data_IF_996335322141
#
_entry.id   IF_996335322141
#
_cell.length_a   1.000
_cell.length_b   1.000
_cell.length_c   1.000
_cell.angle_alpha   90.00
_cell.angle_beta   90.00
_cell.angle_gamma   90.00
#
_symmetry.space_group_name_H-M   'P 1'
#
loop_
_entity.id
_entity.type
_entity.pdbx_description
1 polymer ?
#
# COMPACT_ATOMS: atom_id res chain seq x y z
N UNK A 1 -12.82 -20.03 -7.46
CA UNK A 1 -12.51 -18.61 -5.91
C UNK A 1 -12.81 -17.52 -6.42
N UNK A 2 -12.00 -16.79 -7.13
CA UNK A 2 -11.62 -15.38 -7.71
C UNK A 2 -11.73 -14.78 -6.37
N UNK A 3 -11.25 -15.26 -5.25
CA UNK A 3 -10.26 -14.46 -4.11
C UNK A 3 -9.15 -13.50 -5.00
N UNK A 4 -8.38 -12.38 -4.19
CA UNK A 4 -7.28 -12.12 -4.02
C UNK A 4 -6.49 -12.70 -2.51
N UNK A 5 -5.20 -12.80 -2.96
CA UNK A 5 -4.45 -12.73 -2.06
C UNK A 5 -3.78 -11.79 -1.46
N UNK A 6 -3.81 -10.90 0.02
CA UNK A 6 -3.02 -10.47 0.70
C UNK A 6 -1.80 -11.00 1.34
N UNK A 7 -0.95 -9.92 1.30
CA UNK A 7 0.39 -10.46 1.55
C UNK A 7 1.17 -8.97 2.77
N UNK A 8 1.14 -9.38 3.70
CA UNK A 8 2.12 -8.97 4.28
C UNK A 8 3.40 -9.00 4.71
N UNK A 9 4.76 -9.00 4.05
CA UNK A 9 5.92 -8.97 4.33
C UNK A 9 7.16 -7.55 3.74
N UNK A 10 8.02 -7.90 4.35
CA UNK A 10 9.03 -6.67 3.80
C UNK A 10 9.27 -6.85 2.45
N UNK A 11 9.54 -5.66 1.57
CA UNK A 11 9.56 -5.33 -0.12
C UNK A 11 10.51 -6.52 -0.50
N UNK A 12 11.59 -6.73 -0.07
CA UNK A 12 12.61 -7.55 -1.03
C UNK A 12 11.61 -9.12 -0.96
N UNK A 13 10.65 -9.91 0.26
CA UNK A 13 9.92 -10.80 0.14
C UNK A 13 8.53 -10.82 -0.64
N UNK A 14 8.22 -9.57 -1.18
CA UNK A 14 6.77 -9.52 -1.97
C UNK A 14 7.44 -9.76 -3.41
N UNK A 15 8.71 -8.82 -3.40
CA UNK A 15 9.80 -8.48 -5.02
C UNK A 15 9.73 -10.56 -5.26
N UNK A 16 9.40 -11.42 -4.35
CA UNK A 16 9.94 -12.64 -4.43
C UNK A 16 8.65 -13.56 -4.94
N UNK A 17 7.43 -12.99 -3.76
CA UNK A 17 6.38 -13.68 -4.03
C UNK A 17 5.80 -13.47 -4.69
N UNK A 18 5.17 -12.48 -5.12
CA UNK A 18 4.26 -11.43 -6.10
C UNK A 18 3.97 -12.36 -7.28
N UNK A 19 5.11 -12.30 -7.80
CA UNK A 19 5.33 -13.09 -9.52
C UNK A 19 4.95 -14.21 -9.12
N UNK A 20 5.37 -14.90 -8.30
CA UNK A 20 4.90 -16.50 -8.29
C UNK A 20 3.19 -16.80 -8.19
N UNK A 21 2.61 -15.85 -7.56
CA UNK A 21 1.32 -16.25 -7.27
C UNK A 21 0.58 -15.27 -8.42
N UNK A 22 1.60 -14.34 -9.03
CA UNK A 22 0.98 -14.29 -10.19
C UNK A 22 0.32 -14.84 -11.41
N UNK A 23 1.66 -15.63 -11.52
CA UNK A 23 1.42 -17.06 -12.57
C UNK A 23 0.42 -17.93 -12.56
N UNK A 24 -0.29 -18.10 -10.72
CA UNK A 24 -1.45 -18.60 -10.87
C UNK A 24 -2.95 -17.99 -10.68
N UNK A 25 -2.81 -16.65 -11.71
CA UNK A 25 -3.51 -15.84 -12.13
C UNK A 25 -4.48 -15.54 -11.03
N UNK A 26 -3.78 -15.20 -9.73
CA UNK A 26 -4.57 -14.49 -8.61
C UNK A 26 -4.18 -12.89 -8.57
N UNK A 27 -5.49 -12.17 -8.30
CA UNK A 27 -4.97 -10.71 -7.56
C UNK A 27 -4.42 -10.62 -6.57
N UNK A 28 -3.12 -10.09 -6.27
CA UNK A 28 -2.14 -10.13 -5.21
C UNK A 28 -2.79 -8.68 -4.52
N UNK A 29 -2.97 -8.06 -3.27
CA UNK A 29 -2.78 -7.13 -2.31
C UNK A 29 -1.32 -7.30 -1.52
N UNK A 30 -1.17 -5.91 -1.69
CA UNK A 30 0.44 -5.59 -0.94
C UNK A 30 0.00 -4.78 0.41
N UNK A 31 0.32 -4.76 1.62
CA UNK A 31 0.29 -4.55 2.83
C UNK A 31 1.53 -3.32 2.93
N UNK A 32 0.10 -2.51 3.60
CA UNK A 32 1.19 -1.07 4.15
C UNK A 32 2.71 -0.58 3.13
N UNK A 33 2.58 0.17 2.32
CA UNK A 33 3.24 0.83 1.49
C UNK A 33 4.23 -0.60 0.95
N UNK A 34 4.30 -1.87 1.21
CA UNK A 34 4.96 -2.99 0.58
C UNK A 34 6.25 -2.88 1.91
N UNK A 35 6.37 -2.50 3.13
CA UNK A 35 7.52 -2.12 3.77
C UNK A 35 8.77 -2.44 3.85
N UNK A 36 9.38 -1.86 2.87
CA UNK A 36 10.83 -1.39 2.52
C UNK A 36 11.70 -1.52 3.91
N UNK A 37 12.79 -1.80 3.57
CA UNK A 37 13.86 -1.30 4.80
C UNK A 37 14.01 0.06 4.83
N UNK A 38 13.25 0.44 6.44
CA UNK A 38 13.19 1.97 7.01
C UNK A 38 14.74 2.82 6.37
N UNK A 39 15.88 1.98 6.76
CA UNK A 39 16.93 2.91 6.37
C UNK A 39 17.73 3.40 4.79
N UNK A 40 16.57 2.65 3.74
CA UNK A 40 16.78 2.73 2.18
C UNK A 40 15.59 3.50 1.97
N UNK A 41 13.89 3.26 2.82
CA UNK A 41 12.91 4.08 2.31
C UNK A 41 13.01 3.78 0.86
N UNK A 42 12.22 4.97 -0.03
CA UNK A 42 12.25 4.52 -2.03
C UNK A 42 13.11 4.13 -2.30
N UNK A 43 14.22 4.51 -1.96
CA UNK A 43 15.67 3.67 -2.42
C UNK A 43 15.74 1.79 -2.34
N UNK A 44 15.16 1.49 -1.60
CA UNK A 44 15.10 -0.05 -1.29
C UNK A 44 14.76 -1.04 -2.74
N UNK A 45 15.98 -1.45 -2.62
CA UNK A 45 15.62 -2.42 -4.38
C UNK A 45 14.24 -3.45 -3.91
N UNK A 46 13.91 -3.47 -2.70
CA UNK A 46 12.62 -4.39 -2.52
C UNK A 46 11.42 -3.17 -2.99
N UNK A 47 11.33 -1.97 -2.89
CA UNK A 47 10.87 -1.38 -2.95
C UNK A 47 10.98 -1.14 -4.51
N UNK A 48 11.47 -0.84 -5.26
CA UNK A 48 11.52 -0.61 -6.17
C UNK A 48 11.43 -1.38 -7.67
N UNK A 49 11.58 -2.81 -6.82
CA UNK A 49 10.63 -4.25 -7.51
C UNK A 49 9.45 -3.78 -7.35
N UNK A 50 8.57 -4.04 -6.44
CA UNK A 50 6.91 -3.60 -5.63
C UNK A 50 6.29 -2.45 -7.00
N UNK A 51 7.27 -1.27 -7.32
CA UNK A 51 6.98 -0.72 -7.98
C UNK A 51 6.81 -1.25 -9.76
N UNK A 52 7.68 -2.02 -10.26
CA UNK A 52 7.41 -2.70 -11.38
C UNK A 52 6.13 -3.67 -11.81
N UNK A 53 6.21 -4.08 -10.25
CA UNK A 53 4.84 -4.77 -10.67
C UNK A 53 3.40 -4.36 -10.82
N UNK A 54 3.63 -2.90 -10.57
CA UNK A 54 2.41 -2.47 -11.05
C UNK A 54 2.11 -2.72 -12.59
N UNK A 55 3.19 -2.63 -13.18
CA UNK A 55 2.59 -3.13 -15.12
C UNK A 55 1.67 -4.21 -15.48
N UNK A 56 1.96 -4.93 -14.05
CA UNK A 56 1.21 -6.54 -14.07
C UNK A 56 -0.70 -6.16 -14.57
N UNK A 57 -0.85 -5.29 -13.99
CA UNK A 57 -2.57 -4.85 -13.46
C UNK A 57 -3.18 -5.88 -12.61
N UNK A 58 -2.28 -6.47 -12.03
CA UNK A 58 -3.21 -7.60 -11.15
C UNK A 58 -2.24 -7.58 -9.94
N UNK A 59 -1.83 -6.37 -9.41
CA UNK A 59 -1.67 -6.25 -8.16
C UNK A 59 -2.19 -4.91 -7.74
N UNK A 60 -2.20 -4.67 -6.54
CA UNK A 60 -2.83 -3.39 -5.72
C UNK A 60 -1.66 -3.47 -4.31
N UNK A 61 -1.76 -2.05 -4.12
CA UNK A 61 -1.07 -1.51 -2.86
C UNK A 61 -1.96 -0.92 -1.48
N UNK A 62 -2.01 -1.54 -0.37
CA UNK A 62 -2.55 -0.86 0.18
C UNK A 62 -1.28 0.30 0.91
N UNK A 63 -1.89 2.03 0.90
CA UNK A 63 -1.25 2.82 1.13
C UNK A 63 -2.04 3.49 3.07
N UNK A 64 -1.83 2.30 3.63
CA UNK A 64 -2.22 2.52 4.88
C UNK A 64 -0.97 2.23 6.11
N UNK A 65 -1.26 2.42 7.55
CA UNK A 65 -0.26 2.42 8.58
C UNK A 65 1.14 2.94 7.91
N UNK A 66 1.26 4.17 7.72
CA UNK A 66 2.54 4.87 7.29
C UNK A 66 3.61 4.31 8.86
N UNK A 67 2.90 4.33 10.27
CA UNK A 67 3.64 4.29 11.37
C UNK A 67 4.30 2.64 11.69
N UNK A 68 3.64 1.78 10.59
CA UNK A 68 4.56 0.52 10.80
C UNK A 68 5.89 0.43 9.73
N UNK A 69 6.18 1.32 8.86
CA UNK A 69 7.59 1.59 7.87
C UNK A 69 8.74 2.46 8.92
N UNK A 70 8.41 2.15 10.15
CA UNK A 70 9.44 2.98 11.04
C UNK A 70 9.26 4.29 11.77
N UNK A 71 10.09 5.13 12.47
CA UNK A 71 9.44 6.14 13.12
C UNK A 71 9.45 7.36 12.30
N UNK A 72 10.40 7.20 10.63
CA UNK A 72 10.07 8.22 9.69
C UNK A 72 8.74 7.94 8.51
N UNK A 73 7.91 6.77 9.04
CA UNK A 73 6.94 6.39 7.83
C UNK A 73 6.15 7.29 7.21
N UNK A 74 5.68 8.48 7.98
CA UNK A 74 4.82 9.22 8.04
C UNK A 74 5.74 10.15 6.56
N UNK A 75 6.85 10.34 6.73
CA UNK A 75 7.69 11.20 5.40
C UNK A 75 7.95 10.29 4.82
N UNK A 76 8.48 8.61 4.97
CA UNK A 76 8.38 8.26 3.77
C UNK A 76 7.22 8.09 2.83
N UNK A 77 6.08 7.78 3.77
CA UNK A 77 4.78 7.46 2.64
C UNK A 77 4.53 8.88 1.71
N UNK A 78 4.81 10.49 2.31
CA UNK A 78 4.55 11.18 1.70
C UNK A 78 5.79 10.77 -0.32
N UNK A 79 6.62 10.84 0.20
CA UNK A 79 7.41 10.42 -1.04
C UNK A 79 7.31 8.90 -1.62
N UNK A 80 6.46 7.97 -0.89
CA UNK A 80 6.59 7.15 -1.76
C UNK A 80 5.20 7.03 -2.44
N UNK A 81 4.11 7.50 -2.43
CA UNK A 81 3.12 7.84 -2.64
C UNK A 81 2.88 8.34 -4.13
N UNK A 82 3.37 9.24 -4.56
CA UNK A 82 3.41 9.58 -5.90
C UNK A 82 4.18 8.56 -6.89
N UNK A 83 5.15 7.78 -6.24
CA UNK A 83 5.79 6.96 -7.03
C UNK A 83 4.69 5.13 -7.66
N UNK A 84 4.08 5.11 -6.13
CA UNK A 84 2.99 4.04 -6.06
C UNK A 84 1.69 4.83 -7.28
N UNK A 85 1.35 5.97 -6.81
CA UNK A 85 0.24 6.51 -8.14
C UNK A 85 0.96 6.49 -9.40
N UNK A 86 1.97 6.61 -9.88
CA UNK A 86 2.34 6.60 -11.07
C UNK A 86 2.46 5.01 -11.84
N UNK A 87 2.99 4.37 -10.79
CA UNK A 87 3.05 2.77 -11.14
C UNK A 87 1.73 2.22 -11.25
N UNK A 88 1.04 2.37 -10.52
CA UNK A 88 -0.36 1.36 -9.88
C UNK A 88 -1.16 2.33 -10.48
N UNK A 89 -1.82 3.52 -10.43
CA UNK A 89 -2.52 4.54 -10.71
C UNK A 89 -3.95 4.80 -9.70
N UNK A 90 -4.74 5.20 -9.48
CA UNK A 90 -5.42 5.11 -8.46
C UNK A 90 -6.39 4.35 -8.35
N UNK A 91 -6.89 3.31 -9.43
CA UNK A 91 -7.59 1.84 -9.05
C UNK A 91 -6.95 0.99 -8.66
N UNK A 92 -5.71 0.62 -8.44
CA UNK A 92 -5.59 -0.50 -7.45
C UNK A 92 -4.07 0.52 -6.45
N UNK A 93 -4.49 1.47 -5.79
CA UNK A 93 -4.17 2.24 -4.56
C UNK A 93 -5.28 1.75 -3.46
N UNK A 94 -5.09 1.22 -2.45
CA UNK A 94 -6.23 1.01 -1.65
C UNK A 94 -5.92 1.52 -0.17
N UNK A 95 -6.83 2.59 0.72
CA UNK A 95 -6.61 2.71 1.98
C UNK A 95 -7.39 2.15 2.88
N UNK A 96 -7.06 1.78 3.89
CA UNK A 96 -7.57 1.00 5.19
C UNK A 96 -6.75 1.58 6.44
N UNK A 97 -7.09 1.86 7.60
CA UNK A 97 -7.02 2.19 8.94
C UNK A 97 -6.37 1.54 9.50
N UNK A 98 -6.30 0.69 9.11
CA UNK A 98 -5.24 -0.86 10.22
C UNK A 98 -5.52 -0.53 11.53
N UNK A 99 -7.22 -0.21 11.75
CA UNK A 99 -7.29 -0.44 13.82
C UNK A 99 -7.65 -1.71 13.85
N UNK A 100 -7.28 -2.21 14.82
CA UNK A 100 -7.00 -0.99 16.12
C UNK A 100 -5.32 -0.63 16.22
N UNK A 101 -4.93 -0.80 15.69
CA UNK A 101 -3.00 0.14 15.32
C UNK A 101 -2.65 -1.05 15.98
N UNK A 102 -2.52 -2.43 16.14
CA UNK A 102 -1.59 -3.71 17.25
C UNK A 102 -0.39 -3.11 17.03
N UNK A 103 0.28 -2.72 18.40
CA UNK A 103 1.07 -2.63 18.85
C UNK A 103 1.46 -0.96 18.91
N UNK A 104 0.49 -0.05 18.48
CA UNK A 104 0.78 1.59 18.18
C UNK A 104 -0.43 1.86 18.58
N UNK A 105 -1.11 1.31 19.52
CA UNK A 105 -2.49 1.91 20.05
C UNK A 105 -2.24 3.11 21.32
N UNK A 106 -1.51 3.02 21.63
CA UNK A 106 -0.79 4.47 22.50
C UNK A 106 -0.82 5.64 21.67
N UNK A 107 -0.19 5.66 20.61
CA UNK A 107 0.08 6.87 19.77
C UNK A 107 -0.64 6.84 18.11
N UNK A 108 -1.83 5.70 17.61
CA UNK A 108 -2.36 5.64 16.64
C UNK A 108 -3.67 5.67 17.04
N UNK A 109 -4.55 6.18 15.87
CA UNK A 109 -6.16 6.17 16.57
C UNK A 109 -6.75 6.25 14.76
N UNK A 110 -8.30 6.16 14.58
CA UNK A 110 -8.72 6.38 13.00
C UNK A 110 -8.39 7.72 12.96
N UNK A 111 -9.27 8.76 14.03
CA UNK A 111 -9.22 10.21 13.37
C UNK A 111 -7.22 10.41 12.80
N UNK A 112 -6.83 10.18 13.36
CA UNK A 112 -5.33 10.38 13.21
C UNK A 112 -4.91 9.92 11.50
N UNK A 113 -5.12 9.02 11.56
CA UNK A 113 -4.64 7.84 10.30
C UNK A 113 -5.84 8.71 9.42
N UNK A 114 -7.00 9.10 9.64
CA UNK A 114 -7.89 9.49 8.70
C UNK A 114 -7.08 10.73 8.14
N UNK A 115 -6.92 12.13 9.12
CA UNK A 115 -6.42 13.55 8.60
C UNK A 115 -4.47 13.08 8.00
N UNK A 116 -4.42 11.86 8.14
CA UNK A 116 -2.79 11.56 7.40
C UNK A 116 -3.15 11.55 6.28
N UNK A 117 -4.44 10.61 5.68
CA UNK A 117 -4.72 10.32 4.04
C UNK A 117 -5.69 11.46 3.71
N UNK A 118 -5.97 12.11 4.38
CA UNK A 118 -6.15 13.83 3.91
C UNK A 118 -5.13 15.00 3.63
N UNK A 119 -4.11 14.86 4.72
CA UNK A 119 -2.99 15.26 4.31
C UNK A 119 -1.54 14.88 3.09
N UNK A 120 -2.32 13.53 3.20
CA UNK A 120 -1.12 13.05 1.74
C UNK A 120 -1.46 13.16 0.32
N UNK A 121 -3.23 12.66 0.20
CA UNK A 121 -4.29 13.50 -0.74
C UNK A 121 -5.00 14.51 -0.76
N UNK A 122 -4.13 15.62 -1.23
CA UNK A 122 -4.99 16.87 -0.98
C UNK A 122 -6.09 17.34 -2.01
N UNK A 123 -6.00 16.68 -3.37
CA UNK A 123 -6.98 16.72 -3.91
C UNK A 123 -8.04 15.57 -3.59
N UNK A 124 -9.59 16.45 -3.62
CA UNK A 124 -10.62 15.44 -3.21
C UNK A 124 -11.01 14.11 -3.92
N UNK A 125 -10.73 14.59 -5.34
CA UNK A 125 -11.47 14.04 -6.16
C UNK A 125 -10.24 12.21 -6.71
N UNK A 126 -9.05 13.03 -6.29
CA UNK A 126 -8.09 11.69 -6.08
C UNK A 126 -8.16 10.54 -5.17
N UNK A 127 -8.39 11.27 -3.70
CA UNK A 127 -8.87 10.62 -2.22
C UNK A 127 -9.60 9.99 -2.68
N UNK A 128 -11.03 10.61 -3.44
CA UNK A 128 -12.34 9.52 -3.39
C UNK A 128 -12.06 8.41 -4.14
N UNK A 129 -11.48 8.53 -5.59
CA UNK A 129 -10.65 7.43 -6.26
C UNK A 129 -10.07 6.30 -5.51
N UNK A 130 -9.23 6.65 -5.09
CA UNK A 130 -8.43 5.70 -3.87
C UNK A 130 -9.14 5.12 -2.78
N UNK A 131 -10.20 6.01 -2.51
CA UNK A 131 -11.55 5.21 -1.61
C UNK A 131 -12.36 4.32 -1.79
N UNK A 132 -12.48 4.42 -3.04
CA UNK A 132 -13.63 3.65 -4.35
C UNK A 132 -12.81 2.75 -4.76
N UNK A 133 -11.53 2.40 -5.02
CA UNK A 133 -10.83 1.36 -5.47
C UNK A 133 -10.92 0.06 -5.31
N UNK A 134 -11.48 0.24 -3.76
CA UNK A 134 -11.84 -1.76 -3.08
C UNK A 134 -12.80 -2.36 -3.97
N UNK A 135 -13.86 -1.41 -4.84
CA UNK A 135 -14.95 -2.03 -4.97
C UNK A 135 -14.93 -3.42 -6.11
N UNK A 136 -13.88 -3.02 -7.23
CA UNK A 136 -13.91 -3.75 -8.10
C UNK A 136 -13.32 -5.27 -7.26
N UNK A 137 -11.83 -5.26 -6.45
CA UNK A 137 -11.45 -6.38 -6.49
C UNK A 137 -12.06 -7.11 -4.87
N UNK A 138 -12.78 -6.51 -3.93
CA UNK A 138 -13.64 -7.20 -3.10
C UNK A 138 -15.04 -7.74 -3.33
N UNK A 139 -15.31 -6.82 -4.31
CA UNK A 139 -16.99 -6.95 -4.96
C UNK A 139 -17.96 -6.56 -4.34
N UNK A 140 -18.31 -5.42 -4.03
CA UNK A 140 -18.99 -4.22 -2.59
C UNK A 140 -20.15 -3.33 -3.64
#
# INVERSE_FOLDING_TARGET
MGWQVEIQRNASDLAELAPKLLDHGVAVVLDHYALPDPKLGVADPGFQSVLKLGATRSVWVKISAPYRNGAAGESFAKEAYPLLRNAYGLDRLLWGSDWPHTQFEATQNYAKNRQFLDALIVDKDERAKVLASPQPLFRF
#
